data_IF_249256248113
#
_entry.id   IF_249256248113
#
_cell.length_a   1.000
_cell.length_b   1.000
_cell.length_c   1.000
_cell.angle_alpha   90.00
_cell.angle_beta   90.00
_cell.angle_gamma   90.00
#
_symmetry.space_group_name_H-M   'P 1'
#
loop_
_entity.id
_entity.type
_entity.pdbx_description
1 polymer ?
#
# COMPACT_ATOMS: atom_id res chain seq x y z
N UNK A 1 -77.25 -39.46 13.76
CA UNK A 1 -75.93 -39.81 13.31
C UNK A 1 -75.01 -38.78 13.56
N UNK A 2 -73.82 -39.06 14.69
CA UNK A 2 -72.77 -38.43 15.17
C UNK A 2 -71.58 -38.10 14.11
N UNK A 3 -70.94 -37.69 13.02
CA UNK A 3 -69.83 -38.10 12.75
C UNK A 3 -68.61 -36.87 13.33
N UNK A 4 -67.43 -38.21 13.64
CA UNK A 4 -66.65 -37.47 14.47
C UNK A 4 -65.59 -37.19 13.38
N UNK A 5 -65.25 -35.92 13.37
CA UNK A 5 -64.01 -35.14 12.57
C UNK A 5 -62.56 -35.70 13.10
N UNK A 6 -61.47 -36.31 12.65
CA UNK A 6 -60.61 -36.83 13.25
C UNK A 6 -59.44 -35.23 12.46
N UNK A 7 -58.81 -34.72 13.58
CA UNK A 7 -57.69 -33.63 13.06
C UNK A 7 -56.19 -34.66 13.18
N UNK A 8 -55.93 -34.61 11.58
CA UNK A 8 -54.62 -35.08 11.69
C UNK A 8 -53.53 -34.18 11.98
N UNK A 9 -53.35 -33.59 13.12
CA UNK A 9 -51.87 -32.89 13.23
C UNK A 9 -50.31 -33.15 12.76
N UNK A 10 -50.13 -33.01 11.34
CA UNK A 10 -48.58 -32.78 10.81
C UNK A 10 -48.17 -31.80 11.78
N UNK A 11 -46.72 -32.96 12.44
CA UNK A 11 -46.06 -32.03 13.16
C UNK A 11 -44.42 -32.10 11.85
N UNK A 12 -44.94 -30.73 11.43
CA UNK A 12 -43.31 -30.55 10.42
C UNK A 12 -41.80 -30.19 11.37
N UNK A 13 -41.27 -31.22 11.08
CA UNK A 13 -39.63 -31.50 11.69
C UNK A 13 -38.88 -30.73 10.22
N UNK A 14 -38.43 -29.14 11.08
CA UNK A 14 -37.92 -28.34 10.68
C UNK A 14 -36.75 -28.75 11.63
N UNK A 15 -36.00 -29.57 10.88
CA UNK A 15 -34.54 -30.45 10.73
C UNK A 15 -33.49 -28.59 10.62
N UNK A 16 -33.15 -28.05 11.26
CA UNK A 16 -32.22 -26.86 11.48
C UNK A 16 -31.04 -27.79 11.01
N UNK A 17 -30.30 -27.54 9.70
CA UNK A 17 -29.10 -27.79 9.49
C UNK A 17 -28.52 -26.68 10.42
N UNK A 18 -27.38 -27.03 11.35
CA UNK A 18 -26.25 -26.40 11.49
C UNK A 18 -25.60 -25.95 10.65
N UNK A 19 -25.37 -24.62 9.84
CA UNK A 19 -24.61 -24.49 8.54
C UNK A 19 -23.45 -24.12 9.54
N UNK A 20 -22.08 -24.61 10.01
CA UNK A 20 -21.05 -24.58 10.15
C UNK A 20 -20.54 -23.32 9.51
N UNK A 21 -20.62 -22.28 10.27
CA UNK A 21 -20.15 -21.09 10.18
C UNK A 21 -18.81 -21.46 9.69
N UNK A 22 -18.62 -20.84 8.28
CA UNK A 22 -17.22 -20.98 8.01
C UNK A 22 -16.61 -19.67 8.27
N UNK A 23 -15.45 -19.42 8.77
CA UNK A 23 -14.71 -18.54 9.56
C UNK A 23 -14.84 -17.59 8.71
N UNK A 24 -15.90 -16.39 9.03
CA UNK A 24 -15.52 -14.96 9.08
C UNK A 24 -14.45 -14.69 8.31
N UNK A 25 -14.12 -14.33 7.44
CA UNK A 25 -12.88 -13.53 6.62
C UNK A 25 -13.56 -12.21 6.97
N UNK A 26 -12.91 -11.83 7.87
CA UNK A 26 -13.17 -10.21 8.41
C UNK A 26 -12.56 -9.25 7.55
N UNK A 27 -13.00 -8.65 6.62
CA UNK A 27 -12.20 -7.91 5.84
C UNK A 27 -11.20 -7.48 6.91
N UNK A 28 -9.93 -7.20 6.56
CA UNK A 28 -8.89 -6.47 7.28
C UNK A 28 -9.33 -4.84 7.63
N UNK A 29 -9.96 -4.46 7.98
CA UNK A 29 -10.04 -2.74 8.61
C UNK A 29 -9.45 -1.80 7.93
N UNK A 30 -9.33 -1.24 6.93
CA UNK A 30 -8.44 0.09 5.78
C UNK A 30 -7.30 0.90 6.85
N UNK A 31 -6.04 0.18 6.59
CA UNK A 31 -5.22 0.70 7.28
C UNK A 31 -4.83 0.41 8.39
N UNK A 32 -5.76 0.05 9.63
CA UNK A 32 -5.33 -0.22 10.64
C UNK A 32 -4.17 -1.63 10.71
N UNK A 33 -3.18 -1.71 11.72
CA UNK A 33 -2.39 -2.81 11.95
C UNK A 33 -1.78 -3.44 10.89
N UNK A 34 -1.83 -2.42 9.70
CA UNK A 34 -1.26 -2.91 8.71
C UNK A 34 0.72 -2.69 8.77
N UNK A 35 1.27 -3.82 8.69
CA UNK A 35 2.79 -4.00 8.47
C UNK A 35 3.53 -4.18 7.20
N UNK A 36 3.62 -2.87 6.29
CA UNK A 36 4.01 -3.24 5.30
C UNK A 36 5.69 -3.65 4.70
N UNK A 37 5.86 -4.11 3.85
CA UNK A 37 7.26 -3.94 3.28
C UNK A 37 7.10 -4.20 1.35
N UNK A 38 8.16 -3.13 1.25
CA UNK A 38 7.78 -3.41 0.12
C UNK A 38 9.29 -4.65 -0.67
N UNK A 39 8.87 -5.35 -1.88
CA UNK A 39 9.63 -6.29 -2.25
C UNK A 39 10.17 -5.44 -3.62
N UNK A 40 11.38 -4.60 -3.84
CA UNK A 40 11.95 -4.71 -4.71
C UNK A 40 12.97 -4.85 -5.39
N UNK A 41 13.05 -5.18 -6.84
CA UNK A 41 14.03 -5.79 -7.43
C UNK A 41 15.00 -7.49 -7.42
N UNK A 42 14.17 -8.55 -6.95
CA UNK A 42 14.57 -9.55 -6.36
C UNK A 42 13.49 -10.46 -6.82
N UNK A 43 13.87 -11.76 -8.08
CA UNK A 43 12.75 -12.97 -8.44
C UNK A 43 12.74 -13.91 -6.98
N UNK A 44 12.71 -13.70 -6.16
CA UNK A 44 13.26 -14.63 -5.20
C UNK A 44 11.66 -14.34 -4.42
N UNK A 45 10.05 -14.76 -4.79
CA UNK A 45 9.23 -14.62 -3.53
C UNK A 45 9.10 -15.25 -2.43
N UNK A 46 9.77 -16.64 -2.23
CA UNK A 46 9.88 -16.84 -1.32
C UNK A 46 11.13 -16.82 -0.04
N UNK A 47 11.75 -16.40 -0.55
CA UNK A 47 12.52 -15.69 0.52
C UNK A 47 11.88 -14.25 0.91
N UNK A 48 11.41 -13.85 -0.01
CA UNK A 48 10.64 -12.20 0.83
C UNK A 48 9.87 -12.79 1.80
N UNK A 49 8.89 -13.62 1.72
CA UNK A 49 7.66 -13.88 2.56
C UNK A 49 8.30 -14.74 3.76
N UNK A 50 9.82 -15.27 3.90
CA UNK A 50 10.77 -15.46 5.37
C UNK A 50 10.97 -14.39 5.58
N UNK A 51 11.72 -13.54 5.06
CA UNK A 51 11.93 -12.31 5.48
C UNK A 51 10.67 -11.53 6.33
N UNK A 52 9.62 -11.27 5.31
CA UNK A 52 8.85 -10.55 5.70
C UNK A 52 8.03 -11.11 6.78
N UNK A 53 7.39 -12.58 7.19
CA UNK A 53 7.34 -13.27 8.62
C UNK A 53 8.36 -13.00 9.92
N UNK A 54 9.88 -12.89 9.31
CA UNK A 54 10.95 -13.21 10.96
C UNK A 54 10.74 -11.44 11.40
N UNK A 55 10.00 -10.44 10.49
CA UNK A 55 10.12 -8.76 10.76
C UNK A 55 8.46 -8.70 11.57
N UNK A 56 7.56 -9.97 11.28
CA UNK A 56 6.15 -9.56 11.56
C UNK A 56 5.06 -8.91 10.74
N UNK A 57 5.94 -8.49 9.19
CA UNK A 57 5.15 -7.94 8.43
C UNK A 57 4.11 -8.62 8.17
N UNK A 58 2.76 -7.95 7.34
CA UNK A 58 1.60 -9.05 7.01
C UNK A 58 1.19 -8.76 5.81
N UNK A 59 1.73 -7.58 4.95
CA UNK A 59 1.15 -6.76 3.93
C UNK A 59 2.77 -6.73 2.64
N UNK A 60 2.48 -7.23 1.75
CA UNK A 60 3.51 -6.63 0.54
C UNK A 60 2.82 -5.28 -0.28
N UNK A 61 3.88 -4.35 -0.46
CA UNK A 61 3.58 -3.84 -1.25
C UNK A 61 4.70 -3.82 -2.66
N UNK A 62 4.10 -3.50 -3.72
CA UNK A 62 4.44 -4.36 -5.42
C UNK A 62 4.65 -3.03 -5.91
N UNK A 63 6.04 -2.50 -6.27
CA UNK A 63 6.54 -1.34 -6.64
C UNK A 63 6.74 -2.09 -8.28
N UNK A 64 7.09 -3.31 -8.35
CA UNK A 64 7.33 -3.77 -9.79
C UNK A 64 6.55 -4.66 -10.21
N UNK A 65 5.07 -4.32 -10.65
CA UNK A 65 4.22 -4.88 -11.12
C UNK A 65 4.36 -5.40 -12.34
N UNK A 66 5.61 -5.27 -13.29
CA UNK A 66 6.06 -5.61 -14.68
C UNK A 66 7.33 -5.76 -14.83
N UNK A 67 7.86 -6.86 -15.89
CA UNK A 67 8.78 -6.98 -15.87
C UNK A 67 9.53 -5.95 -16.47
N UNK A 68 11.06 -5.45 -15.67
CA UNK A 68 11.54 -4.71 -15.53
C UNK A 68 12.00 -4.72 -17.34
N UNK A 69 11.89 -5.48 -17.85
CA UNK A 69 12.54 -5.62 -19.45
C UNK A 69 12.11 -4.62 -20.43
N UNK A 70 12.40 -3.37 -20.22
CA UNK A 70 11.64 -3.20 -22.03
C UNK A 70 10.29 -2.65 -22.44
N UNK A 71 10.13 -1.94 -21.97
CA UNK A 71 8.98 -1.27 -22.90
C UNK A 71 8.30 0.03 -22.79
N UNK A 72 7.55 0.20 -23.30
CA UNK A 72 6.70 1.29 -23.85
C UNK A 72 5.72 1.43 -22.87
N UNK A 73 4.86 2.48 -22.42
CA UNK A 73 3.68 1.56 -21.94
C UNK A 73 2.51 0.92 -22.95
N UNK A 74 2.82 1.39 -23.86
CA UNK A 74 2.18 1.06 -25.45
C UNK A 74 2.19 -0.68 -25.15
N UNK A 75 2.97 -1.28 -24.63
CA UNK A 75 3.60 -2.71 -24.52
C UNK A 75 2.42 -3.23 -23.67
N UNK A 76 1.95 -2.94 -22.18
CA UNK A 76 1.32 -3.14 -21.47
C UNK A 76 -0.23 -3.53 -21.91
N UNK A 77 -0.58 -2.50 -22.51
CA UNK A 77 -2.06 -2.87 -23.46
C UNK A 77 -1.83 -4.25 -24.95
N UNK A 78 -0.53 -4.27 -25.24
CA UNK A 78 -0.59 -4.77 -26.15
C UNK A 78 -0.51 -6.48 -26.20
N UNK A 79 0.28 -6.76 -24.78
CA UNK A 79 0.59 -8.12 -24.54
C UNK A 79 0.16 -7.92 -23.04
N UNK A 80 -0.49 -8.25 -22.79
CA UNK A 80 -0.98 -7.69 -20.84
C UNK A 80 -0.61 -8.93 -20.09
N UNK A 81 -0.75 -10.37 -20.61
CA UNK A 81 -0.74 -11.73 -20.29
C UNK A 81 0.90 -11.44 -20.20
N UNK A 82 1.59 -11.50 -20.43
CA UNK A 82 2.95 -11.88 -20.77
C UNK A 82 3.39 -11.00 -19.62
N UNK A 83 3.29 -9.21 -19.85
CA UNK A 83 3.50 -8.55 -18.85
C UNK A 83 3.47 -8.80 -17.18
N UNK A 84 2.19 -8.91 -17.06
CA UNK A 84 1.97 -9.23 -15.83
C UNK A 84 1.71 -10.47 -15.08
N UNK A 85 1.86 -11.66 -16.07
CA UNK A 85 2.12 -13.36 -15.15
C UNK A 85 2.95 -13.12 -13.87
N UNK A 86 4.27 -12.30 -13.59
CA UNK A 86 5.26 -11.97 -13.00
C UNK A 86 4.26 -11.81 -12.14
N UNK A 87 4.12 -10.54 -11.60
CA UNK A 87 3.15 -9.87 -10.72
C UNK A 87 2.20 -10.95 -10.61
N UNK A 88 1.02 -11.70 -11.35
CA UNK A 88 0.31 -12.65 -10.66
C UNK A 88 0.93 -13.94 -9.83
N UNK A 89 2.03 -13.92 -9.83
CA UNK A 89 2.71 -15.44 -9.78
C UNK A 89 3.31 -14.59 -8.20
N UNK A 90 3.39 -13.64 -8.06
CA UNK A 90 3.79 -12.95 -6.79
C UNK A 90 2.65 -12.72 -5.64
N UNK A 91 1.44 -12.51 -6.58
CA UNK A 91 0.40 -11.85 -6.01
C UNK A 91 -0.12 -13.18 -5.37
N UNK A 92 0.04 -14.47 -5.98
CA UNK A 92 -0.61 -16.05 -5.33
C UNK A 92 0.77 -16.34 -4.63
N UNK A 93 1.50 -16.57 -4.98
CA UNK A 93 2.54 -16.83 -3.50
C UNK A 93 2.11 -15.55 -2.09
N UNK A 94 2.04 -14.65 -2.50
CA UNK A 94 1.92 -13.41 -0.77
C UNK A 94 0.55 -13.75 -0.29
N UNK A 95 -0.49 -13.85 -1.27
CA UNK A 95 -1.73 -14.07 -0.36
C UNK A 95 -1.78 -15.82 0.06
N UNK A 96 -1.22 -16.82 -0.40
CA UNK A 96 -1.09 -18.35 -0.23
C UNK A 96 -0.19 -18.27 1.06
N UNK A 97 0.26 -17.38 1.10
CA UNK A 97 1.17 -17.10 2.89
C UNK A 97 0.43 -16.78 3.79
N UNK A 98 -0.57 -16.22 3.55
CA UNK A 98 -1.86 -15.09 4.60
C UNK A 98 -1.51 -13.99 4.68
N UNK A 99 -0.69 -13.25 3.31
CA UNK A 99 -0.37 -11.96 3.98
C UNK A 99 -1.12 -11.30 2.59
N UNK A 100 -1.34 -9.58 2.72
CA UNK A 100 -2.29 -8.85 2.27
C UNK A 100 -1.13 -8.23 1.19
N UNK A 101 -1.36 -7.64 -0.16
CA UNK A 101 -0.67 -6.44 -0.62
C UNK A 101 -1.24 -5.57 -1.33
N UNK A 102 -0.38 -4.39 -1.79
CA UNK A 102 -0.75 -2.96 -1.69
C UNK A 102 -0.06 -3.42 -3.05
N UNK A 103 -0.96 -2.46 -4.20
CA UNK A 103 -0.77 -2.17 -5.85
C UNK A 103 -0.28 -0.93 -5.63
N UNK A 104 0.97 -0.34 -6.35
CA UNK A 104 1.42 0.61 -6.59
C UNK A 104 1.24 1.27 -7.76
N UNK A 105 0.94 2.18 -8.40
CA UNK A 105 0.64 2.23 -10.12
C UNK A 105 1.86 3.49 -10.46
N UNK A 106 2.61 3.94 -9.40
CA UNK A 106 3.96 4.66 -9.74
C UNK A 106 4.82 4.45 -10.94
N UNK A 107 4.55 3.01 -11.68
CA UNK A 107 5.39 2.58 -12.79
C UNK A 107 4.79 3.48 -13.73
N UNK A 108 3.19 3.41 -13.87
CA UNK A 108 2.87 4.30 -14.93
C UNK A 108 3.01 5.79 -14.90
N UNK A 109 3.50 6.52 -13.73
CA UNK A 109 3.92 7.84 -13.77
C UNK A 109 5.18 7.65 -14.35
N UNK A 110 6.21 6.57 -13.62
CA UNK A 110 7.21 6.64 -14.36
C UNK A 110 7.77 6.34 -15.80
N UNK A 111 7.11 5.77 -15.99
CA UNK A 111 6.64 5.43 -17.85
C UNK A 111 6.51 6.68 -18.64
N UNK A 112 4.98 7.26 -18.03
CA UNK A 112 4.84 8.27 -19.02
C UNK A 112 6.23 9.59 -19.08
N UNK A 113 6.50 9.63 -17.95
CA UNK A 113 7.64 10.61 -17.79
C UNK A 113 8.82 10.16 -18.64
N UNK A 114 9.52 8.67 -18.67
CA UNK A 114 10.17 8.67 -19.32
C UNK A 114 10.45 8.65 -20.88
N UNK A 115 8.79 8.70 -21.39
CA UNK A 115 8.34 8.48 -22.43
C UNK A 115 8.01 10.35 -23.36
N UNK A 116 8.65 11.28 -22.30
CA UNK A 116 8.52 12.48 -22.30
C UNK A 116 7.14 12.79 -22.23
N UNK A 117 6.23 12.49 -21.60
CA UNK A 117 4.57 12.62 -21.31
C UNK A 117 4.21 12.62 -20.09
N UNK A 118 3.99 14.08 -19.85
CA UNK A 118 3.72 14.72 -18.68
C UNK A 118 2.34 14.20 -17.84
N UNK A 119 2.35 13.31 -17.03
CA UNK A 119 1.46 12.25 -16.21
C UNK A 119 0.48 13.16 -15.35
N UNK A 120 0.95 14.46 -15.09
CA UNK A 120 -0.17 15.12 -14.06
C UNK A 120 -0.74 16.34 -14.84
N UNK A 121 -0.62 16.22 -15.98
CA UNK A 121 -2.01 17.09 -17.24
C UNK A 121 -2.94 16.46 -17.60
N UNK A 122 -4.28 16.97 -17.42
CA UNK A 122 -5.38 16.65 -17.99
C UNK A 122 -5.75 16.01 -19.28
N UNK A 123 -5.07 16.07 -19.72
CA UNK A 123 -4.42 15.19 -21.32
C UNK A 123 -4.48 14.20 -21.61
N UNK A 124 -3.35 14.00 -20.10
CA UNK A 124 -3.14 12.27 -20.49
C UNK A 124 -4.02 11.77 -19.52
N UNK A 125 -4.19 10.93 -20.97
CA UNK A 125 -5.13 9.50 -20.17
C UNK A 125 -4.70 8.37 -19.97
N UNK A 126 -5.27 7.88 -18.56
CA UNK A 126 -4.87 6.77 -17.73
C UNK A 126 -5.40 5.42 -17.80
N UNK A 127 -6.29 5.72 -18.48
CA UNK A 127 -7.69 5.08 -18.46
C UNK A 127 -7.35 3.29 -19.43
N UNK A 128 -6.29 3.07 -20.35
CA UNK A 128 -5.54 2.10 -20.88
C UNK A 128 -4.66 1.56 -20.23
N UNK A 129 -3.95 1.99 -19.58
CA UNK A 129 -3.17 1.03 -18.24
C UNK A 129 -3.88 1.11 -17.06
N UNK A 130 -5.42 1.48 -16.78
CA UNK A 130 -5.67 1.64 -15.45
C UNK A 130 -6.65 0.29 -15.93
N UNK A 131 -7.24 -0.06 -16.80
CA UNK A 131 -7.87 -1.48 -17.12
C UNK A 131 -7.29 -2.45 -17.40
N UNK A 132 -5.91 -2.44 -18.08
CA UNK A 132 -5.28 -3.97 -18.37
C UNK A 132 -4.49 -4.43 -16.78
N UNK A 133 -4.43 -3.48 -15.81
CA UNK A 133 -4.22 -3.81 -14.71
C UNK A 133 -5.67 -4.10 -13.74
N UNK A 134 -6.35 -3.29 -13.26
CA UNK A 134 -7.80 -3.74 -12.54
C UNK A 134 -8.98 -5.03 -13.21
N UNK A 135 -8.87 -4.78 -14.35
CA UNK A 135 -9.90 -5.74 -14.88
C UNK A 135 -8.89 -7.34 -15.08
N UNK A 136 -7.84 -7.22 -14.97
CA UNK A 136 -7.25 -8.40 -14.60
C UNK A 136 -7.42 -9.45 -13.61
N UNK A 137 -7.89 -10.68 -14.26
CA UNK A 137 -8.26 -11.74 -12.46
C UNK A 137 -6.61 -12.11 -12.25
N UNK A 138 -6.86 -12.01 -10.94
CA UNK A 138 -6.05 -13.13 -10.17
C UNK A 138 -6.25 -14.36 -10.07
N UNK A 139 -4.91 -15.17 -9.41
CA UNK A 139 -5.25 -16.78 -9.35
C UNK A 139 -5.94 -17.23 -9.10
N UNK A 140 -6.76 -16.67 -7.87
CA UNK A 140 -7.75 -16.25 -7.01
C UNK A 140 -8.92 -16.41 -7.12
N UNK A 141 -8.78 -15.82 -8.20
CA UNK A 141 -10.31 -15.84 -9.34
C UNK A 141 -11.14 -14.23 -9.25
N UNK A 142 -9.97 -13.18 -8.03
CA UNK A 142 -11.01 -11.98 -8.38
C UNK A 142 -10.20 -10.98 -9.22
N UNK A 143 -10.96 -10.28 -9.91
CA UNK A 143 -10.12 -8.68 -10.32
C UNK A 143 -9.80 -8.49 -9.33
N UNK A 144 -8.51 -7.95 -9.47
CA UNK A 144 -7.37 -6.79 -8.85
C UNK A 144 -8.01 -5.61 -8.42
N UNK A 145 -9.12 -5.03 -8.76
CA UNK A 145 -9.88 -4.05 -8.34
C UNK A 145 -10.88 -4.25 -7.33
N UNK A 146 -11.25 -5.50 -6.97
CA UNK A 146 -12.52 -6.44 -6.25
C UNK A 146 -11.38 -7.37 -5.18
N UNK A 147 -10.36 -7.34 -5.18
CA UNK A 147 -9.56 -8.83 -4.54
C UNK A 147 -9.72 -8.08 -3.39
N UNK A 148 -10.16 -9.44 -1.89
CA UNK A 148 -10.40 -9.18 -0.96
C UNK A 148 -8.90 -8.92 0.03
N UNK A 149 -7.97 -9.47 -0.70
CA UNK A 149 -6.58 -9.49 -0.43
C UNK A 149 -5.64 -8.59 -0.61
N UNK A 150 -6.17 -6.74 -1.58
CA UNK A 150 -5.61 -6.09 -1.86
C UNK A 150 -5.96 -5.18 -0.70
N UNK A 151 -4.90 -4.90 0.41
CA UNK A 151 -5.11 -3.96 1.34
C UNK A 151 -5.47 -2.45 0.38
N UNK A 152 -4.86 -1.64 -0.62
CA UNK A 152 -4.95 -0.75 -1.08
C UNK A 152 -4.33 -0.59 -2.56
N UNK A 153 -4.99 0.42 -2.91
CA UNK A 153 -4.12 0.95 -4.48
C UNK A 153 -3.54 2.68 -3.88
N UNK A 154 -2.29 2.37 -4.14
CA UNK A 154 -1.60 3.75 -4.02
C UNK A 154 -1.23 4.24 -6.05
N UNK A 155 -2.02 5.63 -6.18
CA UNK A 155 -1.83 6.32 -6.84
C UNK A 155 -0.41 6.15 -7.88
N UNK A 156 0.47 7.43 -7.11
CA UNK A 156 1.32 7.69 -7.42
C UNK A 156 2.61 8.44 -6.06
N UNK A 157 3.20 7.19 -5.38
CA UNK A 157 3.70 7.89 -4.43
C UNK A 157 5.49 8.71 -5.39
N UNK A 158 5.33 9.58 -4.24
CA UNK A 158 6.90 10.81 -4.05
C UNK A 158 6.58 11.27 -6.00
N UNK A 159 5.20 12.50 -5.61
CA UNK A 159 4.83 12.88 -7.26
C UNK A 159 6.24 14.10 -7.91
N UNK A 160 6.79 14.60 -7.31
CA UNK A 160 8.06 15.25 -7.62
C UNK A 160 9.18 14.50 -6.99
N UNK A 161 10.40 14.64 -7.60
CA UNK A 161 11.91 14.64 -7.06
C UNK A 161 12.46 16.00 -7.11
N UNK A 162 12.80 16.50 -6.24
CA UNK A 162 14.10 17.96 -6.21
C UNK A 162 15.18 17.09 -6.81
N UNK A 163 15.51 15.96 -6.70
CA UNK A 163 16.56 15.44 -7.26
C UNK A 163 16.35 14.92 -8.73
N UNK A 164 15.21 14.96 -9.41
CA UNK A 164 15.37 14.98 -10.66
C UNK A 164 15.59 16.39 -11.27
N UNK A 165 16.36 15.99 -12.61
CA UNK A 165 16.71 16.86 -13.80
C UNK A 165 15.42 17.29 -14.64
N UNK A 166 14.20 16.14 -14.68
CA UNK A 166 13.57 15.92 -15.49
C UNK A 166 12.53 17.41 -15.42
N UNK A 167 12.27 18.18 -16.41
CA UNK A 167 11.32 19.65 -16.43
C UNK A 167 9.97 19.06 -16.09
N UNK A 168 9.37 17.84 -16.51
CA UNK A 168 7.76 17.24 -16.14
C UNK A 168 7.51 17.30 -14.85
N UNK A 169 8.73 16.77 -13.75
CA UNK A 169 8.57 16.64 -12.57
C UNK A 169 8.62 17.99 -12.11
N UNK A 170 9.65 18.77 -12.07
CA UNK A 170 9.81 19.94 -11.73
C UNK A 170 8.87 20.47 -12.11
N UNK A 171 7.93 20.85 -13.34
CA UNK A 171 6.58 21.65 -13.52
C UNK A 171 5.45 21.49 -12.50
N UNK A 172 5.17 20.71 -11.75
CA UNK A 172 4.23 20.15 -11.12
C UNK A 172 4.32 21.28 -9.67
N UNK A 173 3.00 21.90 -9.62
CA UNK A 173 2.39 22.81 -8.72
C UNK A 173 1.51 22.07 -7.96
N UNK A 174 1.31 22.75 -6.59
CA UNK A 174 0.18 22.22 -5.69
C UNK A 174 -1.27 21.76 -6.10
N UNK A 175 -1.59 22.85 -6.94
CA UNK A 175 -3.04 23.06 -7.90
C UNK A 175 -3.21 22.08 -8.49
N UNK A 176 -2.08 21.72 -9.55
CA UNK A 176 -2.11 20.09 -10.56
C UNK A 176 -1.97 18.89 -9.92
N UNK A 177 -1.58 18.81 -8.99
CA UNK A 177 -1.44 17.88 -8.27
C UNK A 177 -2.73 17.43 -7.19
N UNK A 178 -3.34 18.34 -6.94
CA UNK A 178 -4.31 18.44 -5.84
C UNK A 178 -5.98 17.53 -7.17
N UNK A 179 -5.64 18.09 -8.72
CA UNK A 179 -6.77 18.18 -9.50
C UNK A 179 -6.12 16.40 -10.17
N UNK A 180 -4.63 16.28 -10.11
CA UNK A 180 -4.11 14.55 -10.63
C UNK A 180 -4.74 14.17 -9.81
N UNK A 181 -4.77 13.99 -8.47
CA UNK A 181 -4.71 12.76 -7.21
C UNK A 181 -6.32 12.94 -7.37
N UNK A 182 -7.73 13.82 -7.18
CA UNK A 182 -8.66 13.50 -7.13
C UNK A 182 -8.92 12.77 -8.64
N UNK A 183 -8.54 13.58 -9.95
CA UNK A 183 -8.99 12.89 -10.88
C UNK A 183 -8.92 11.77 -11.16
N UNK A 184 -7.67 11.16 -10.76
CA UNK A 184 -7.56 9.65 -10.50
C UNK A 184 -8.21 8.50 -9.61
N UNK A 185 -8.30 9.32 -8.50
CA UNK A 185 -8.86 8.65 -7.57
C UNK A 185 -10.51 8.31 -7.89
N UNK A 186 -11.03 9.28 -8.41
CA UNK A 186 -12.22 9.33 -9.09
C UNK A 186 -12.53 8.53 -10.20
N UNK A 187 -11.33 8.29 -11.24
CA UNK A 187 -11.60 7.39 -12.46
C UNK A 187 -11.24 5.75 -12.14
N UNK A 188 -10.59 5.72 -10.49
CA UNK A 188 -10.39 4.45 -10.28
C UNK A 188 -12.19 4.58 -9.42
N UNK A 189 -12.25 4.73 -8.46
CA UNK A 189 -13.67 4.69 -8.33
C UNK A 189 -14.81 4.10 -9.42
N UNK A 190 -14.72 5.26 -10.69
CA UNK A 190 -16.06 5.25 -11.45
C UNK A 190 -15.46 3.64 -12.67
N UNK A 191 -14.08 3.46 -12.29
CA UNK A 191 -13.85 1.96 -12.78
C UNK A 191 -14.07 0.05 -12.24
N UNK A 192 -14.85 0.71 -11.02
CA UNK A 192 -15.54 0.14 -9.93
C UNK A 192 -14.91 -1.11 -8.97
N UNK A 193 -13.40 0.15 -8.87
CA UNK A 193 -12.57 0.14 -7.38
C UNK A 193 -13.63 0.06 -6.05
N UNK A 194 -13.30 -1.40 -5.52
CA UNK A 194 -13.92 -1.58 -4.13
C UNK A 194 -12.91 -1.01 -2.79
N UNK A 195 -11.50 -1.35 -3.85
CA UNK A 195 -10.55 -1.74 -2.15
C UNK A 195 -10.17 0.36 -2.12
N UNK A 196 -9.56 0.50 -0.76
CA UNK A 196 -9.26 1.70 -0.33
C UNK A 196 -8.18 2.82 -1.24
N UNK A 197 -8.05 3.52 -1.82
CA UNK A 197 -7.29 4.37 -2.37
C UNK A 197 -6.64 5.37 -1.89
N UNK A 198 -5.04 4.96 -2.01
CA UNK A 198 -3.91 6.37 -1.63
C UNK A 198 -3.46 7.04 -2.63
N UNK A 199 -2.99 8.17 -2.69
CA UNK A 199 -2.36 8.89 -3.28
C UNK A 199 -1.17 8.55 -3.40
N UNK A 200 -0.43 7.33 -2.60
CA UNK A 200 0.87 7.29 -2.31
C UNK A 200 1.63 8.18 -1.70
N UNK A 201 2.85 7.80 -1.05
CA UNK A 201 3.61 7.84 0.05
C UNK A 201 4.11 9.73 -0.55
N UNK A 202 4.12 10.31 0.53
CA UNK A 202 4.81 12.06 0.20
C UNK A 202 6.15 11.77 0.82
N UNK A 203 6.86 12.03 0.12
CA UNK A 203 8.42 12.09 0.90
C UNK A 203 8.67 13.80 1.46
N UNK A 204 8.79 13.45 3.06
CA UNK A 204 9.02 14.48 3.72
C UNK A 204 10.58 14.92 3.82
N UNK A 205 10.69 15.84 3.41
CA UNK A 205 12.71 16.16 3.21
C UNK A 205 12.25 17.54 3.86
N UNK A 206 12.24 17.86 5.02
CA UNK A 206 12.76 18.75 5.81
C UNK A 206 12.29 20.52 5.32
N UNK A 207 12.87 21.37 5.47
CA UNK A 207 12.56 22.73 4.91
C UNK A 207 13.00 22.85 3.46
N UNK A 208 13.47 22.25 2.79
CA UNK A 208 13.76 22.52 1.74
C UNK A 208 13.23 21.58 0.78
N UNK A 209 12.45 20.80 1.00
CA UNK A 209 12.06 19.37 0.31
C UNK A 209 10.71 19.92 0.02
N UNK A 210 10.20 18.38 -0.03
CA UNK A 210 9.09 18.01 -0.30
C UNK A 210 8.00 17.73 1.23
N UNK A 211 8.51 18.69 1.57
CA UNK A 211 8.35 18.37 3.02
C UNK A 211 6.34 18.70 3.56
N UNK A 212 6.03 18.21 4.91
CA UNK A 212 4.50 18.49 4.48
C UNK A 212 4.17 20.01 4.83
N UNK A 213 5.20 21.02 4.61
CA UNK A 213 5.04 22.40 4.36
C UNK A 213 5.43 22.83 3.39
N UNK A 214 5.96 21.89 2.30
CA UNK A 214 6.54 22.67 0.87
C UNK A 214 4.80 22.48 0.30
N UNK A 215 4.70 23.67 -0.60
CA UNK A 215 3.36 24.00 -1.35
C UNK A 215 2.97 22.97 -2.37
N UNK A 216 2.97 21.93 -1.99
CA UNK A 216 2.41 20.49 -2.67
C UNK A 216 1.13 20.04 -2.23
N UNK A 217 0.15 20.63 -1.21
CA UNK A 217 -0.98 20.17 -0.75
C UNK A 217 -1.49 18.88 -0.14
N UNK A 218 -0.30 18.53 0.29
CA UNK A 218 -0.87 16.87 0.86
C UNK A 218 -1.64 16.89 1.66
N UNK A 219 -2.26 17.96 2.50
CA UNK A 219 -3.16 17.97 2.89
C UNK A 219 -4.38 17.85 2.62
N UNK A 220 -4.28 19.04 1.59
CA UNK A 220 -5.18 18.97 0.61
C UNK A 220 -6.15 17.49 -0.54
N UNK A 221 -4.73 16.64 -0.54
CA UNK A 221 -4.86 15.51 -1.19
C UNK A 221 -5.31 14.86 -0.47
N UNK A 222 -5.06 14.29 0.88
CA UNK A 222 -5.07 13.73 2.15
C UNK A 222 -6.97 14.13 2.30
N UNK A 223 -7.24 15.01 2.40
CA UNK A 223 -8.77 15.89 2.44
C UNK A 223 -9.29 15.48 1.48
N UNK A 224 -9.05 14.52 0.41
CA UNK A 224 -9.97 14.57 -0.80
C UNK A 224 -11.05 13.01 -0.13
N UNK A 225 -12.30 13.24 -0.51
CA UNK A 225 -13.60 12.05 0.08
C UNK A 225 -12.79 11.07 -0.43
N UNK A 226 -12.24 11.17 -1.90
CA UNK A 226 -11.93 10.07 -2.74
C UNK A 226 -10.78 9.44 -2.39
N UNK A 227 -9.63 10.19 -1.71
CA UNK A 227 -8.71 9.21 -1.13
C UNK A 227 -8.65 9.06 0.72
N UNK A 228 -8.45 7.61 0.52
CA UNK A 228 -9.40 6.55 1.93
C UNK A 228 -7.85 6.52 2.51
N UNK A 229 -6.88 6.58 2.19
CA UNK A 229 -5.64 6.41 3.12
C UNK A 229 -4.48 7.22 2.58
N UNK A 230 -4.15 8.53 3.90
CA UNK A 230 -3.15 9.07 3.90
C UNK A 230 -1.80 8.70 3.79
N UNK A 231 -0.70 8.88 2.99
CA UNK A 231 0.47 7.73 3.29
C UNK A 231 1.95 8.74 3.34
N UNK A 232 2.44 8.20 3.93
CA UNK A 232 3.78 9.06 3.91
C UNK A 232 5.06 8.23 3.80
N UNK A 233 6.53 8.95 3.11
CA UNK A 233 7.80 8.06 3.56
C UNK A 233 8.82 8.84 4.36
N UNK A 234 9.48 7.94 5.55
CA UNK A 234 10.20 8.52 6.65
C UNK A 234 11.50 7.84 6.27
N UNK A 235 12.36 8.98 5.86
CA UNK A 235 14.00 8.74 5.74
C UNK A 235 14.56 9.82 5.95
N UNK A 236 14.41 10.99 7.13
CA UNK A 236 15.23 11.98 7.83
C UNK A 236 14.24 12.12 9.37
N UNK A 237 15.36 13.30 9.53
CA UNK A 237 14.90 13.71 11.57
C UNK A 237 13.64 14.51 11.57
N UNK A 238 13.69 15.43 10.53
CA UNK A 238 12.33 16.05 10.19
C UNK A 238 10.89 15.32 10.13
N UNK A 239 11.17 14.31 9.09
CA UNK A 239 10.02 13.66 9.04
C UNK A 239 9.39 12.52 9.72
N UNK A 240 10.62 12.34 10.97
CA UNK A 240 10.63 11.22 12.11
C UNK A 240 9.66 12.96 13.49
N UNK A 241 10.41 13.56 13.23
CA UNK A 241 9.53 14.61 14.14
C UNK A 241 8.41 15.08 13.98
N UNK A 242 8.08 15.11 12.46
CA UNK A 242 6.54 15.60 11.86
C UNK A 242 5.74 14.42 12.56
N UNK A 243 5.99 13.16 12.50
CA UNK A 243 4.82 11.85 12.64
C UNK A 243 3.45 11.91 13.35
N UNK A 244 3.68 12.90 15.02
CA UNK A 244 2.77 13.41 15.94
C UNK A 244 1.83 14.06 15.31
N UNK A 245 2.15 15.05 14.35
CA UNK A 245 1.03 16.05 14.03
C UNK A 245 0.74 15.46 12.88
N UNK A 246 1.26 14.41 11.80
CA UNK A 246 0.36 14.06 10.58
C UNK A 246 -0.84 12.66 11.34
N UNK A 247 -0.22 12.05 12.28
CA UNK A 247 -1.16 10.99 12.71
C UNK A 247 -2.58 12.14 13.14
N UNK A 248 -2.30 13.02 14.35
CA UNK A 248 -3.08 13.89 14.59
C UNK A 248 -3.84 14.42 13.77
N UNK A 249 -3.15 14.92 12.90
CA UNK A 249 -4.16 15.88 11.34
C UNK A 249 -4.84 14.42 10.54
N UNK A 250 -4.35 13.41 10.05
CA UNK A 250 -5.31 12.37 9.58
C UNK A 250 -6.01 12.29 10.38
N UNK A 251 -6.00 11.73 11.82
CA UNK A 251 -7.19 11.13 12.74
C UNK A 251 -7.96 12.77 12.84
N UNK A 252 -7.86 13.60 12.79
CA UNK A 252 -8.84 14.84 12.98
C UNK A 252 -10.02 14.72 11.40
N UNK A 253 -9.07 14.18 10.43
CA UNK A 253 -10.38 14.19 9.03
C UNK A 253 -11.06 12.69 8.78
N UNK A 254 -10.95 12.04 10.33
CA UNK A 254 -10.87 10.51 10.08
C UNK A 254 -10.55 9.72 9.17
N UNK A 255 -9.59 10.06 8.82
CA UNK A 255 -8.21 8.72 7.83
C UNK A 255 -7.17 8.56 9.01
N UNK A 256 -7.02 6.79 8.64
CA UNK A 256 -5.63 6.43 9.10
C UNK A 256 -4.34 6.93 8.62
N UNK A 257 -3.52 7.12 9.43
CA UNK A 257 -2.01 7.66 8.71
C UNK A 257 -1.06 5.93 8.15
N UNK A 258 -0.68 6.01 7.29
CA UNK A 258 0.31 4.98 7.01
C UNK A 258 1.76 5.02 7.04
N UNK A 259 2.79 4.85 7.51
CA UNK A 259 3.96 5.32 7.33
C UNK A 259 4.15 4.22 6.06
N UNK A 260 4.01 3.96 4.53
CA UNK A 260 4.31 3.52 3.62
C UNK A 260 5.82 2.99 3.33
N UNK A 261 6.56 4.13 3.65
CA UNK A 261 8.22 3.63 3.23
C UNK A 261 8.81 4.23 4.52
N UNK A 262 9.54 3.59 5.43
CA UNK A 262 11.19 4.07 6.15
C UNK A 262 12.20 2.80 5.84
N UNK A 263 13.44 3.30 5.88
CA UNK A 263 14.78 2.72 5.32
C UNK A 263 15.93 3.18 6.16
N UNK A 264 16.86 2.58 6.26
CA UNK A 264 17.77 2.88 6.32
C UNK A 264 19.02 2.19 5.35
N UNK A 265 20.37 2.99 4.83
CA UNK A 265 21.03 2.42 3.86
C UNK A 265 22.26 1.36 5.05
N UNK A 266 22.78 0.08 4.75
CA UNK A 266 23.49 -1.05 5.37
C UNK A 266 24.74 0.09 4.71
N UNK A 267 25.84 -0.05 5.62
CA UNK A 267 27.10 0.79 5.55
C UNK A 267 28.06 -0.44 6.50
N UNK A 268 27.55 -1.29 6.45
CA UNK A 268 28.81 -2.06 6.74
C UNK A 268 28.51 -2.07 8.41
N UNK A 269 27.34 -1.89 9.40
CA UNK A 269 27.05 -1.89 10.60
C UNK A 269 25.62 -2.31 11.13
N UNK A 270 25.56 -3.71 10.98
CA UNK A 270 23.98 -3.86 11.65
C UNK A 270 23.10 -3.23 12.88
N UNK A 271 24.20 -3.03 13.62
CA UNK A 271 23.61 -2.03 15.11
C UNK A 271 23.49 -0.46 14.57
N UNK A 272 24.13 -0.08 13.87
CA UNK A 272 24.22 1.30 13.36
C UNK A 272 23.27 1.34 12.87
N UNK A 273 22.70 0.91 11.74
CA UNK A 273 21.26 0.64 10.93
C UNK A 273 19.83 0.62 12.05
N UNK A 274 20.35 -0.25 12.99
CA UNK A 274 18.98 -0.68 13.82
C UNK A 274 18.49 0.80 14.36
N UNK A 275 19.26 1.37 14.91
CA UNK A 275 19.30 2.66 15.54
C UNK A 275 18.39 3.94 14.98
N UNK A 276 18.36 3.61 13.06
CA UNK A 276 17.26 4.69 12.89
C UNK A 276 15.78 3.75 13.05
N UNK A 277 15.69 2.86 13.23
CA UNK A 277 13.80 1.77 13.59
C UNK A 277 13.89 2.17 15.03
N UNK A 278 15.05 2.44 15.56
CA UNK A 278 14.82 2.52 17.19
C UNK A 278 14.48 4.28 17.54
N UNK A 279 14.86 5.23 16.73
CA UNK A 279 14.73 6.14 16.34
C UNK A 279 12.87 6.03 16.21
N UNK A 280 12.80 5.82 15.47
CA UNK A 280 10.96 6.29 14.95
C UNK A 280 10.69 5.51 16.15
N UNK A 281 10.69 4.52 16.76
CA UNK A 281 10.15 3.55 17.48
C UNK A 281 9.97 4.41 18.65
N UNK A 282 11.00 5.20 19.21
CA UNK A 282 10.64 5.79 20.56
C UNK A 282 9.63 6.79 20.34
N UNK A 283 9.95 7.63 19.00
CA UNK A 283 9.53 8.78 18.60
C UNK A 283 7.75 8.31 19.23
N UNK A 284 7.52 7.68 18.47
CA UNK A 284 6.05 6.83 18.35
C UNK A 284 5.52 6.18 19.65
N UNK A 285 6.28 5.98 20.59
CA UNK A 285 6.33 5.64 21.88
C UNK A 285 5.65 6.91 22.70
N UNK A 286 7.08 8.21 22.66
CA UNK A 286 7.28 8.97 23.76
C UNK A 286 5.84 10.11 23.45
N UNK A 287 5.45 10.04 21.98
CA UNK A 287 4.47 10.88 21.38
C UNK A 287 3.30 10.27 21.44
N UNK A 288 2.74 9.14 22.20
CA UNK A 288 1.82 8.26 21.64
C UNK A 288 1.02 8.19 20.51
N UNK A 289 1.65 9.18 19.27
CA UNK A 289 1.08 8.84 18.12
C UNK A 289 1.22 7.79 17.10
N UNK A 290 0.59 6.72 17.24
CA UNK A 290 0.71 5.57 16.93
C UNK A 290 0.01 5.64 15.20
N UNK A 291 0.59 5.56 14.41
CA UNK A 291 0.66 5.48 13.05
C UNK A 291 -0.68 4.12 12.90
N UNK A 292 -1.53 3.91 11.84
CA UNK A 292 -2.26 2.63 11.47
C UNK A 292 -1.62 1.96 10.67
N UNK A 293 -0.41 1.96 10.01
CA UNK A 293 0.60 1.26 9.12
C UNK A 293 1.92 1.65 8.94
N UNK A 294 2.90 0.72 8.85
CA UNK A 294 4.08 1.12 9.17
C UNK A 294 4.84 -0.08 8.10
N UNK A 295 5.67 0.62 7.45
CA UNK A 295 6.12 0.78 5.97
C UNK A 295 7.65 0.00 6.13
N UNK A 296 8.50 -0.68 5.77
CA UNK A 296 10.00 -1.21 5.30
C UNK A 296 10.05 -0.74 4.45
N UNK A 297 11.41 -0.01 3.90
CA UNK A 297 11.84 0.04 2.41
C UNK A 297 13.04 -0.61 2.82
N UNK A 298 13.59 -1.40 1.97
CA UNK A 298 12.80 -3.08 1.19
C UNK A 298 12.99 -4.19 1.95
N UNK A 299 13.11 -5.06 1.55
CA UNK A 299 13.01 -6.28 1.55
C UNK A 299 13.70 -7.32 0.83
N UNK A 300 13.86 -6.97 -0.56
CA UNK A 300 14.14 -7.24 -1.82
C UNK A 300 15.74 -7.37 -1.62
N UNK A 301 16.39 -7.14 -2.77
CA UNK A 301 17.94 -7.97 -2.90
C UNK A 301 18.80 -6.31 -3.69
N UNK A 302 17.86 -5.28 -3.28
CA UNK A 302 18.44 -3.93 -3.98
C UNK A 302 19.05 -2.64 -3.11
N UNK A 303 20.14 -1.79 -3.50
CA UNK A 303 20.46 -0.89 -3.26
C UNK A 303 20.44 -0.58 -1.85
N UNK A 304 21.32 -1.75 -0.86
CA UNK A 304 21.84 -1.43 0.49
C UNK A 304 20.88 -1.26 1.51
N UNK A 305 19.35 -1.06 1.18
CA UNK A 305 18.48 -0.61 2.01
C UNK A 305 17.91 -2.37 2.30
N UNK A 306 18.61 -3.26 2.03
CA UNK A 306 17.12 -4.80 1.72
C UNK A 306 18.23 -5.01 3.30
N UNK A 307 16.74 -5.32 4.19
CA UNK A 307 16.66 -5.54 5.06
C UNK A 307 16.99 -7.50 5.46
N UNK A 308 17.58 -8.56 5.63
CA UNK A 308 17.59 -10.14 5.57
C UNK A 308 17.92 -10.39 6.88
N UNK A 309 16.93 -11.27 7.23
CA UNK A 309 16.92 -11.29 8.48
C UNK A 309 17.87 -12.41 9.09
N UNK A 310 18.72 -12.99 8.06
CA UNK A 310 19.01 -13.96 8.36
C UNK A 310 20.93 -13.40 8.60
N UNK A 311 21.04 -12.17 7.50
CA UNK A 311 22.43 -11.05 7.77
C UNK A 311 21.99 -10.35 8.41
N UNK A 312 21.38 -9.84 8.53
CA UNK A 312 20.97 -8.64 9.91
C UNK A 312 20.13 -8.32 11.03
N UNK A 313 20.36 -9.36 11.95
CA UNK A 313 19.41 -10.05 13.07
C UNK A 313 19.05 -8.57 13.57
N UNK A 314 20.40 -7.47 13.87
CA UNK A 314 19.85 -6.78 14.77
C UNK A 314 18.63 -5.88 14.48
N UNK A 315 19.23 -5.35 12.82
CA UNK A 315 17.91 -4.14 12.20
C UNK A 315 16.77 -5.11 12.44
N UNK A 316 16.59 -6.45 11.90
CA UNK A 316 15.61 -7.12 11.71
C UNK A 316 14.21 -7.18 13.68
N UNK A 317 15.47 -7.65 14.41
CA UNK A 317 14.78 -7.34 15.50
C UNK A 317 14.19 -5.71 16.14
N UNK A 318 14.81 -5.11 15.49
CA UNK A 318 14.21 -3.05 15.58
C UNK A 318 13.04 -3.01 14.42
N UNK A 319 13.15 -3.64 13.51
CA UNK A 319 11.79 -3.54 12.59
C UNK A 319 10.68 -4.03 13.06
N UNK A 320 11.50 -5.31 13.71
CA UNK A 320 10.13 -6.41 14.36
C UNK A 320 9.31 -5.55 15.28
N UNK A 321 10.41 -4.80 16.27
CA UNK A 321 9.66 -4.12 17.32
C UNK A 321 9.18 -2.86 16.97
N UNK A 322 9.40 -1.83 16.10
CA UNK A 322 8.91 -0.94 15.30
C UNK A 322 7.39 -0.92 14.76
N UNK A 323 7.20 -2.40 13.71
CA UNK A 323 6.14 -2.77 12.97
C UNK A 323 5.10 -3.20 14.34
N UNK A 324 5.65 -3.48 15.62
CA UNK A 324 4.39 -3.71 16.71
C UNK A 324 3.28 -2.53 17.10
N UNK A 325 4.49 -1.65 16.56
CA UNK A 325 3.66 0.15 17.41
C UNK A 325 2.24 0.47 16.65
N UNK A 326 1.79 -0.35 15.34
CA UNK A 326 0.72 -0.22 14.84
C UNK A 326 -0.50 -0.05 15.24
N UNK A 327 -1.50 0.52 15.04
CA UNK A 327 -2.49 0.55 16.08
C UNK A 327 -3.59 -0.42 15.84
N UNK A 328 -4.47 -1.14 16.32
CA UNK A 328 -5.31 -1.69 16.27
C UNK A 328 -6.10 -1.30 17.30
N UNK A 329 -6.25 -0.06 17.13
CA UNK A 329 -6.82 0.88 17.93
C UNK A 329 -8.89 0.81 16.82
N UNK A 330 -8.66 0.83 15.80
CA UNK A 330 -10.08 0.67 14.94
C UNK A 330 -10.56 -0.92 14.94
N UNK A 331 -10.20 -1.64 16.13
CA UNK A 331 -10.66 -3.07 16.36
C UNK A 331 -11.32 -3.24 17.70
N UNK A 332 -12.01 -1.89 18.50
CA UNK A 332 -12.82 -1.86 19.19
C UNK A 332 -13.99 -0.99 18.84
#
# INVERSE_FOLDING_TARGET
MKGKYLLLFFVLLIACKDEKSNPENKEPKTGAGLRIATAYGAPNVDKWIANAKAMGINCMRLTDMIQKDKGHLQDLTSDPEHKFDEMDRKVAKIVASGMTYVLDLSYIRNQLIKEGINPYSPSTDWTPYLEVVLNRTSIKGYTYKNDPHLAFIAIAGEPFSKYSDNPIEKAGNKANLIAFYKRLALQLKKMGVTRPISAGGFLHQGKDGWGTDADLGFKEIWSLPEIDIPTIHVYDDDAINSIPQLVAFCHSIGKPLVIEETGKEYKGNDAERAKWFEKIASKIKDSQAFPDGIGLWNIGEMNGFDVRADEHPITTKAVRELMLLTQSKLLN
#
